data_IF_246295604174
#
_entry.id   IF_246295604174
#
_cell.length_a   1.000
_cell.length_b   1.000
_cell.length_c   1.000
_cell.angle_alpha   90.00
_cell.angle_beta   90.00
_cell.angle_gamma   90.00
#
_symmetry.space_group_name_H-M   'P 1'
#
loop_
_entity.id
_entity.type
_entity.pdbx_description
1 polymer ?
#
# COMPACT_ATOMS: atom_id res chain seq x y z
N UNK A 1 13.33 -24.26 -22.16
CA UNK A 1 13.70 -24.11 -20.67
C UNK A 1 14.74 -23.26 -20.59
N UNK A 2 15.82 -23.37 -20.78
CA UNK A 2 17.57 -22.52 -20.78
C UNK A 2 17.03 -20.93 -20.53
N UNK A 3 16.02 -20.59 -21.32
CA UNK A 3 15.39 -18.86 -21.56
C UNK A 3 14.50 -18.75 -20.43
N UNK A 4 13.44 -20.08 -20.22
CA UNK A 4 12.39 -19.14 -18.65
C UNK A 4 13.29 -19.35 -17.52
N UNK A 5 14.48 -20.08 -17.83
CA UNK A 5 14.89 -20.28 -16.71
C UNK A 5 15.89 -18.63 -15.94
N UNK A 6 16.50 -18.12 -17.12
CA UNK A 6 16.89 -16.43 -17.34
C UNK A 6 16.13 -15.45 -17.55
N UNK A 7 14.43 -16.09 -17.99
CA UNK A 7 14.05 -14.74 -18.32
C UNK A 7 13.68 -13.88 -16.71
N UNK A 8 12.80 -12.69 -16.71
CA UNK A 8 12.54 -11.61 -16.32
C UNK A 8 11.38 -12.14 -14.94
N UNK A 9 10.73 -13.32 -14.75
CA UNK A 9 9.96 -14.18 -13.99
C UNK A 9 10.51 -15.26 -13.06
N UNK A 10 11.48 -15.20 -13.39
CA UNK A 10 12.73 -16.87 -12.89
C UNK A 10 13.78 -16.67 -12.28
N UNK A 11 14.86 -15.57 -13.26
CA UNK A 11 16.03 -15.07 -12.95
C UNK A 11 16.96 -15.90 -12.11
N UNK A 12 17.18 -17.07 -12.56
CA UNK A 12 17.69 -18.23 -12.14
C UNK A 12 19.63 -17.97 -12.17
N UNK A 13 20.14 -17.88 -13.02
CA UNK A 13 21.95 -16.91 -13.33
C UNK A 13 22.28 -15.74 -12.58
N UNK A 14 20.95 -15.21 -11.23
CA UNK A 14 21.39 -14.53 -10.40
C UNK A 14 22.50 -15.04 -9.37
N UNK A 15 23.70 -14.19 -9.28
CA UNK A 15 24.54 -14.95 -8.20
C UNK A 15 24.30 -14.73 -6.88
N UNK A 16 23.20 -14.25 -6.22
CA UNK A 16 23.03 -14.03 -5.18
C UNK A 16 21.43 -14.73 -4.60
N UNK A 17 21.06 -15.38 -5.49
CA UNK A 17 19.35 -16.29 -5.27
C UNK A 17 19.85 -18.00 -5.33
N UNK A 18 21.21 -17.99 -5.35
CA UNK A 18 21.12 -19.83 -4.81
C UNK A 18 20.45 -20.95 -5.58
N UNK A 19 19.83 -20.41 -7.03
CA UNK A 19 19.35 -21.48 -7.90
C UNK A 19 20.33 -22.25 -8.68
N UNK A 20 20.18 -23.45 -8.97
CA UNK A 20 20.67 -24.15 -10.19
C UNK A 20 20.15 -23.46 -11.61
N UNK A 21 21.28 -23.14 -12.07
CA UNK A 21 21.37 -23.03 -13.42
C UNK A 21 21.24 -24.31 -14.46
N UNK A 22 20.31 -24.68 -14.72
CA UNK A 22 20.93 -26.30 -15.89
C UNK A 22 19.64 -26.31 -17.16
N UNK A 23 20.54 -25.99 -18.08
CA UNK A 23 20.69 -25.38 -19.22
C UNK A 23 19.66 -27.19 -20.15
N UNK A 24 19.98 -27.92 -19.66
CA UNK A 24 19.38 -29.63 -20.06
C UNK A 24 18.23 -29.75 -19.64
N UNK A 25 17.64 -29.38 -18.70
CA UNK A 25 16.35 -29.58 -17.76
C UNK A 25 15.22 -28.68 -18.94
N UNK A 26 14.30 -29.94 -18.89
CA UNK A 26 13.03 -29.89 -19.93
C UNK A 26 11.84 -29.62 -19.15
N UNK A 27 11.96 -29.47 -17.98
CA UNK A 27 10.61 -29.15 -16.86
C UNK A 27 11.11 -27.47 -16.16
N UNK A 28 10.31 -27.27 -15.79
CA UNK A 28 10.11 -26.65 -14.13
C UNK A 28 9.36 -27.36 -13.50
N UNK A 29 9.17 -27.44 -11.92
CA UNK A 29 8.33 -27.36 -11.41
C UNK A 29 8.23 -26.62 -9.70
N UNK A 30 7.08 -26.12 -9.58
CA UNK A 30 6.93 -25.31 -8.49
C UNK A 30 5.68 -25.29 -8.10
N UNK A 31 5.63 -24.09 -6.47
CA UNK A 31 4.37 -24.59 -5.88
C UNK A 31 3.60 -23.33 -5.29
N UNK A 32 3.12 -22.70 -5.68
CA UNK A 32 2.56 -21.50 -5.00
C UNK A 32 0.71 -21.98 -3.84
N UNK A 33 1.70 -21.09 -2.98
CA UNK A 33 0.85 -21.14 -1.19
C UNK A 33 0.62 -19.90 -0.65
N UNK A 34 -0.55 -19.76 0.04
CA UNK A 34 -1.54 -18.83 0.45
C UNK A 34 -2.15 -19.37 1.56
N UNK A 35 -1.59 -18.41 2.98
CA UNK A 35 -2.38 -18.66 4.21
C UNK A 35 -3.31 -17.23 4.45
N UNK A 36 -4.30 -17.25 4.98
CA UNK A 36 -4.55 -15.65 5.44
C UNK A 36 -5.71 -16.19 6.78
N UNK A 37 -5.04 -15.53 8.26
CA UNK A 37 -5.87 -15.19 9.04
C UNK A 37 -6.02 -13.91 9.20
N UNK A 38 -7.62 -13.85 9.88
CA UNK A 38 -8.01 -12.55 9.98
C UNK A 38 -9.36 -12.46 11.01
N UNK A 39 -9.76 -11.16 11.97
CA UNK A 39 -11.07 -10.87 11.92
C UNK A 39 -11.30 -9.56 11.50
N UNK A 40 -12.37 -9.93 10.44
CA UNK A 40 -13.32 -9.23 10.29
C UNK A 40 -14.92 -8.66 10.67
N UNK A 41 -14.64 -9.33 12.18
CA UNK A 41 -15.95 -8.67 12.55
C UNK A 41 -15.69 -8.38 13.95
N UNK A 42 -16.38 -7.09 14.52
CA UNK A 42 -16.32 -6.95 15.77
C UNK A 42 -16.77 -5.19 16.03
N UNK A 43 -16.21 -4.63 16.94
CA UNK A 43 -16.94 -2.72 17.23
C UNK A 43 -15.76 -2.23 17.11
N UNK A 44 -14.55 -2.97 17.34
CA UNK A 44 -13.32 -1.34 17.14
C UNK A 44 -12.41 -2.05 16.15
N UNK A 45 -11.92 -3.36 16.67
CA UNK A 45 -10.64 -4.12 16.45
C UNK A 45 -11.09 -4.99 14.96
N UNK A 46 -10.52 -4.35 13.95
CA UNK A 46 -10.10 -5.68 12.54
C UNK A 46 -8.79 -6.10 12.41
N UNK A 47 -8.57 -7.44 11.84
CA UNK A 47 -7.14 -7.51 11.28
C UNK A 47 -7.14 -8.23 10.14
N UNK A 48 -6.24 -8.88 9.51
CA UNK A 48 -5.77 -10.04 8.71
C UNK A 48 -4.36 -9.45 8.52
N UNK A 49 -4.03 -10.68 8.73
CA UNK A 49 -2.11 -11.04 7.94
C UNK A 49 -2.32 -12.22 7.06
N UNK A 50 -1.53 -11.91 5.83
CA UNK A 50 -1.49 -12.85 4.87
C UNK A 50 -0.05 -13.35 4.98
N UNK A 51 -0.30 -14.64 4.63
CA UNK A 51 1.56 -15.06 4.12
C UNK A 51 1.40 -15.59 2.51
N UNK A 52 2.11 -15.38 1.49
CA UNK A 52 1.86 -16.02 0.65
C UNK A 52 3.85 -16.70 0.11
N UNK A 53 3.91 -17.51 -0.56
CA UNK A 53 5.02 -18.19 -0.80
C UNK A 53 4.88 -18.97 -2.41
N UNK A 54 5.41 -17.80 -3.04
CA UNK A 54 5.76 -19.05 -4.87
C UNK A 54 7.12 -19.34 -5.20
N UNK A 55 6.97 -20.36 -5.23
CA UNK A 55 8.64 -21.44 -5.68
C UNK A 55 9.26 -20.44 -6.78
N UNK A 56 10.62 -20.69 -7.01
CA UNK A 56 11.59 -20.66 -8.11
C UNK A 56 11.02 -21.39 -9.27
N UNK A 57 10.47 -22.25 -9.09
CA UNK A 57 10.01 -23.11 -10.67
C UNK A 57 8.71 -23.25 -10.90
N UNK A 58 7.91 -22.14 -10.07
CA UNK A 58 6.74 -22.16 -10.22
C UNK A 58 6.50 -21.41 -11.54
N UNK A 59 5.60 -22.00 -12.74
CA UNK A 59 5.47 -21.15 -13.55
C UNK A 59 3.54 -21.20 -14.25
N UNK A 60 2.88 -20.00 -15.05
CA UNK A 60 1.68 -20.52 -15.19
C UNK A 60 1.17 -19.60 -16.25
N UNK A 61 2.66 -18.52 -16.53
CA UNK A 61 2.29 -18.04 -17.76
C UNK A 61 1.82 -18.28 -19.39
N UNK A 62 1.85 -19.97 -19.45
CA UNK A 62 0.72 -20.52 -20.18
C UNK A 62 -0.39 -20.75 -20.35
N UNK A 63 -0.97 -20.42 -18.95
CA UNK A 63 -2.20 -20.51 -18.62
C UNK A 63 -3.23 -19.27 -17.95
N UNK A 64 -1.87 -18.34 -17.81
CA UNK A 64 -2.47 -16.82 -17.22
C UNK A 64 -1.04 -16.04 -17.17
N UNK A 65 -1.02 -15.39 -16.11
CA UNK A 65 -0.05 -13.91 -16.32
C UNK A 65 0.45 -14.27 -14.77
N UNK A 66 1.94 -14.56 -14.83
CA UNK A 66 2.64 -14.39 -13.52
C UNK A 66 4.26 -13.42 -13.77
N UNK A 67 3.93 -11.90 -13.20
CA UNK A 67 5.26 -11.46 -13.24
C UNK A 67 6.31 -11.69 -12.82
N UNK A 68 6.19 -12.78 -11.67
CA UNK A 68 7.23 -12.62 -10.95
C UNK A 68 7.18 -14.26 -9.84
N UNK A 69 8.00 -14.81 -10.17
CA UNK A 69 8.64 -16.60 -9.33
C UNK A 69 9.42 -15.99 -8.20
N UNK A 70 9.57 -16.92 -7.40
CA UNK A 70 10.81 -16.99 -6.44
C UNK A 70 10.42 -15.77 -5.36
N UNK A 71 8.95 -15.47 -5.05
CA UNK A 71 8.95 -15.10 -3.70
C UNK A 71 7.84 -15.58 -2.67
N UNK A 72 8.38 -14.28 -1.52
CA UNK A 72 7.67 -14.70 -0.02
C UNK A 72 7.20 -13.50 0.14
N UNK A 73 5.54 -13.08 0.49
CA UNK A 73 5.18 -12.15 0.61
C UNK A 73 4.55 -12.50 2.31
N UNK A 74 4.35 -11.53 2.87
CA UNK A 74 3.87 -11.36 4.36
C UNK A 74 3.30 -9.58 4.16
N UNK A 75 2.05 -9.79 4.37
CA UNK A 75 0.97 -8.44 4.65
C UNK A 75 -0.16 -8.91 5.99
N UNK A 76 -0.07 -7.45 6.33
CA UNK A 76 -0.70 -7.26 8.18
C UNK A 76 -1.35 -5.92 7.50
N UNK A 77 -2.97 -5.94 7.71
CA UNK A 77 -3.58 -5.19 7.85
C UNK A 77 -4.20 -4.94 9.23
N UNK A 78 -4.27 -3.77 10.03
CA UNK A 78 -5.54 -3.76 11.13
C UNK A 78 -5.97 -2.28 10.79
N UNK A 79 -7.39 -2.46 11.60
CA UNK A 79 -8.11 -1.26 11.51
C UNK A 79 -8.90 -1.31 12.82
N UNK A 80 -8.20 0.17 13.45
CA UNK A 80 -9.63 0.56 15.03
C UNK A 80 -10.51 1.19 14.21
N UNK A 81 -11.77 1.08 14.59
CA UNK A 81 -12.84 2.18 14.40
C UNK A 81 -13.93 2.23 15.33
N UNK A 82 -13.55 3.70 15.84
CA UNK A 82 -15.13 4.28 16.76
C UNK A 82 -15.55 4.84 16.28
N UNK A 83 -16.88 4.68 15.99
CA UNK A 83 -17.97 5.10 15.40
C UNK A 83 -19.17 6.39 16.26
N UNK A 84 -18.59 6.00 17.26
CA UNK A 84 -19.48 6.49 18.36
C UNK A 84 -19.17 8.42 18.47
N UNK A 85 -20.25 8.69 19.11
CA UNK A 85 -20.04 9.86 19.81
C UNK A 85 -19.43 9.93 21.09
N UNK A 86 -18.02 11.15 20.85
CA UNK A 86 -17.05 10.81 22.14
C UNK A 86 -17.27 12.57 22.71
N UNK A 87 -16.85 12.98 23.49
CA UNK A 87 -16.48 14.51 23.80
C UNK A 87 -15.85 15.46 22.20
N UNK A 88 -14.72 14.76 21.84
CA UNK A 88 -14.48 15.39 20.89
C UNK A 88 -14.37 14.85 19.65
N UNK A 89 -14.73 13.92 19.33
CA UNK A 89 -14.96 13.25 18.24
C UNK A 89 -16.51 12.75 17.67
N UNK A 90 -16.89 12.54 16.35
CA UNK A 90 -18.11 11.54 16.39
C UNK A 90 -17.69 10.54 15.47
N UNK A 91 -16.69 10.51 14.84
CA UNK A 91 -15.98 8.60 14.48
C UNK A 91 -14.37 9.01 14.19
N UNK A 92 -13.88 7.89 14.52
CA UNK A 92 -12.35 7.78 14.64
C UNK A 92 -12.20 6.59 14.02
N UNK A 93 -11.22 6.55 12.76
CA UNK A 93 -10.56 5.31 12.25
C UNK A 93 -8.91 5.15 12.16
N UNK A 94 -8.66 4.48 12.27
CA UNK A 94 -6.69 4.05 12.67
C UNK A 94 -6.74 3.20 11.66
N UNK A 95 -6.09 2.78 10.59
CA UNK A 95 -5.59 2.10 10.03
C UNK A 95 -3.90 2.05 10.22
N UNK A 96 -3.49 0.87 10.18
CA UNK A 96 -2.24 0.06 9.83
C UNK A 96 -1.89 -1.14 8.71
N UNK A 97 -1.07 -0.86 8.15
CA UNK A 97 -0.59 -2.11 6.82
C UNK A 97 1.01 -2.48 6.88
N UNK A 98 1.29 -3.28 6.84
CA UNK A 98 2.64 -3.70 7.12
C UNK A 98 2.70 -4.74 6.15
N UNK A 99 3.93 -4.63 5.19
CA UNK A 99 4.09 -5.56 4.32
C UNK A 99 5.69 -5.37 3.97
N UNK A 100 5.87 -6.95 3.64
CA UNK A 100 6.82 -7.20 3.21
C UNK A 100 7.09 -7.94 2.16
N UNK A 101 8.08 -7.92 1.41
CA UNK A 101 8.60 -9.11 0.47
C UNK A 101 10.20 -9.58 0.53
N UNK A 102 10.40 -11.01 0.13
CA UNK A 102 11.44 -11.77 0.01
C UNK A 102 11.74 -12.48 -1.39
N UNK A 103 13.15 -13.06 -0.94
CA UNK A 103 12.71 -14.00 -2.32
C UNK A 103 12.63 -15.35 -1.84
N UNK A 104 12.87 -16.30 -2.20
CA UNK A 104 12.53 -17.67 -1.50
C UNK A 104 13.65 -17.85 -0.52
N UNK A 105 14.60 -18.03 -1.38
CA UNK A 105 16.06 -17.61 -0.43
C UNK A 105 16.40 -16.54 0.71
N UNK A 106 15.18 -15.68 0.71
CA UNK A 106 15.50 -14.77 1.98
C UNK A 106 15.84 -13.57 2.03
N UNK A 107 16.35 -13.24 0.90
CA UNK A 107 17.13 -11.70 0.63
C UNK A 107 15.52 -10.78 0.20
N UNK A 108 15.89 -9.89 1.94
CA UNK A 108 14.70 -8.67 1.81
C UNK A 108 14.76 -7.93 0.23
N UNK A 109 13.55 -8.07 -0.74
CA UNK A 109 13.18 -6.67 -1.06
C UNK A 109 12.55 -5.35 -0.57
N UNK A 110 11.54 -6.02 0.07
CA UNK A 110 10.96 -4.47 0.22
C UNK A 110 10.62 -4.79 1.78
N UNK A 111 10.40 -3.40 3.14
CA UNK A 111 9.96 -3.82 3.90
C UNK A 111 8.97 -2.41 4.35
N UNK A 112 7.84 -2.30 4.68
CA UNK A 112 7.18 -0.77 4.95
C UNK A 112 6.11 -1.22 5.73
N UNK A 113 5.71 -0.03 6.21
CA UNK A 113 5.07 0.34 6.92
C UNK A 113 3.87 1.80 6.25
N UNK A 114 2.52 1.62 6.60
CA UNK A 114 2.00 2.50 6.28
C UNK A 114 0.70 2.41 7.22
N UNK A 115 0.90 3.77 7.76
CA UNK A 115 -0.32 4.04 8.98
C UNK A 115 -1.28 5.19 7.84
N UNK A 116 -2.25 5.40 8.41
CA UNK A 116 -3.54 6.87 8.27
C UNK A 116 -4.48 6.77 9.37
N UNK A 117 -5.15 7.60 9.68
CA UNK A 117 -5.79 8.47 10.81
C UNK A 117 -6.95 8.99 10.22
N UNK A 118 -8.14 8.92 10.16
CA UNK A 118 -9.04 9.94 10.15
C UNK A 118 -10.14 9.99 11.05
N UNK A 119 -10.34 11.13 11.47
CA UNK A 119 -10.96 11.61 12.72
C UNK A 119 -12.05 12.77 11.84
N UNK A 120 -13.22 12.44 12.54
CA UNK A 120 -14.40 13.55 12.40
C UNK A 120 -14.73 14.26 13.83
N UNK A 121 -14.77 15.56 13.72
CA UNK A 121 -14.93 16.36 14.97
C UNK A 121 -16.22 16.31 14.89
N UNK A 122 -17.12 16.81 16.30
CA UNK A 122 -18.19 17.24 16.73
C UNK A 122 -18.68 18.31 15.93
N UNK A 123 -18.13 19.15 15.29
CA UNK A 123 -18.33 20.54 14.25
C UNK A 123 -18.49 20.55 12.80
N UNK A 124 -17.76 18.57 12.65
CA UNK A 124 -18.02 17.95 11.45
C UNK A 124 -16.60 18.41 10.61
N UNK A 125 -16.05 19.09 11.15
CA UNK A 125 -14.90 18.88 10.64
C UNK A 125 -13.94 17.70 10.44
N UNK A 126 -13.09 17.23 9.54
CA UNK A 126 -12.32 16.26 9.39
C UNK A 126 -11.38 16.72 9.01
N UNK A 127 -10.30 15.39 9.91
CA UNK A 127 -8.77 15.62 10.21
C UNK A 127 -8.01 14.41 9.66
N UNK A 128 -7.10 14.10 8.22
CA UNK A 128 -6.94 13.01 8.00
C UNK A 128 -5.27 13.32 7.72
N UNK A 129 -4.37 12.08 8.17
CA UNK A 129 -2.90 12.05 8.28
C UNK A 129 -2.26 10.69 8.30
N UNK A 130 -1.63 10.31 8.17
CA UNK A 130 -0.62 9.34 7.51
C UNK A 130 0.61 8.84 7.03
N UNK A 131 1.07 8.22 7.28
CA UNK A 131 2.63 8.44 6.20
C UNK A 131 3.01 6.82 5.96
N UNK A 132 3.68 6.70 4.78
CA UNK A 132 4.20 5.38 4.56
C UNK A 132 6.14 5.51 4.62
N UNK A 133 6.47 4.47 5.60
CA UNK A 133 7.69 4.04 5.60
C UNK A 133 7.93 2.78 4.94
N UNK A 134 9.14 2.98 4.08
CA UNK A 134 9.43 2.01 3.05
C UNK A 134 11.08 1.48 3.02
N UNK A 135 10.86 0.53 2.49
CA UNK A 135 12.87 -0.02 2.45
C UNK A 135 13.55 -0.27 3.92
N UNK A 136 12.99 -0.12 4.80
CA UNK A 136 13.17 -0.81 6.17
C UNK A 136 14.28 -1.76 6.40
N UNK A 137 15.13 -1.92 7.23
CA UNK A 137 15.98 -3.06 7.81
C UNK A 137 17.12 -3.32 6.29
N UNK A 138 17.37 -2.46 5.34
CA UNK A 138 18.35 -3.24 4.43
C UNK A 138 17.49 -4.16 3.23
N UNK A 139 16.94 -3.17 2.30
CA UNK A 139 16.41 -4.23 1.64
C UNK A 139 17.23 -3.55 0.10
N UNK A 140 16.81 -4.85 -0.73
CA UNK A 140 17.30 -5.15 -2.02
C UNK A 140 16.56 -5.51 -3.30
N UNK A 141 16.45 -4.63 -4.20
CA UNK A 141 16.16 -4.64 -5.75
C UNK A 141 16.90 -5.62 -6.58
N UNK A 142 16.49 -6.76 -6.59
CA UNK A 142 16.49 -8.40 -7.35
C UNK A 142 16.65 -8.27 -8.58
N UNK A 143 15.99 -7.30 -9.36
CA UNK A 143 15.64 -7.26 -10.92
C UNK A 143 15.97 -6.00 -11.04
N UNK A 144 16.75 -5.00 -10.54
CA UNK A 144 16.65 -3.68 -10.97
C UNK A 144 18.58 -4.07 -12.17
N UNK A 145 19.48 -5.27 -11.44
CA UNK A 145 20.02 -5.74 -12.68
C UNK A 145 20.14 -6.52 -13.73
N UNK A 146 18.93 -6.68 -13.64
CA UNK A 146 18.40 -7.43 -15.20
C UNK A 146 19.37 -8.83 -14.81
N UNK A 147 18.96 -9.91 -13.49
CA UNK A 147 19.83 -10.99 -13.63
C UNK A 147 21.13 -10.79 -13.19
N UNK A 148 22.29 -10.02 -12.77
CA UNK A 148 22.80 -9.46 -12.02
C UNK A 148 22.52 -9.27 -10.37
N UNK A 149 23.62 -9.11 -9.93
CA UNK A 149 23.55 -9.18 -8.09
C UNK A 149 22.48 -7.89 -7.53
N UNK A 150 21.69 -8.37 -7.03
CA UNK A 150 20.47 -7.62 -5.94
C UNK A 150 21.34 -5.86 -5.58
N UNK A 151 20.81 -4.75 -5.66
CA UNK A 151 20.74 -3.75 -6.15
C UNK A 151 20.36 -3.05 -4.46
N UNK A 152 21.64 -2.63 -3.49
CA UNK A 152 20.81 -1.85 -2.09
C UNK A 152 19.59 -0.86 -2.73
N UNK A 153 18.47 -0.39 -2.13
CA UNK A 153 17.69 0.07 -2.17
C UNK A 153 17.92 1.18 -0.60
N UNK A 154 17.33 2.51 -0.69
CA UNK A 154 17.07 3.18 0.38
C UNK A 154 15.77 3.54 1.12
N UNK A 155 15.81 3.37 1.97
CA UNK A 155 14.79 4.01 2.94
C UNK A 155 13.73 5.36 2.04
N UNK A 156 12.60 5.05 2.41
CA UNK A 156 11.78 6.32 2.31
C UNK A 156 11.00 6.75 2.71
N UNK A 157 9.99 7.59 3.10
CA UNK A 157 9.23 8.16 4.24
C UNK A 157 8.39 9.32 3.43
N UNK A 158 7.06 9.47 3.51
CA UNK A 158 5.90 9.76 3.07
C UNK A 158 4.60 10.21 3.63
N UNK A 159 5.09 10.80 4.19
CA UNK A 159 3.94 11.54 5.44
C UNK A 159 2.46 12.31 4.26
N UNK A 160 1.81 12.45 4.88
CA UNK A 160 0.76 13.12 4.49
C UNK A 160 -0.32 14.07 5.37
N UNK A 161 -1.16 15.09 5.56
CA UNK A 161 -1.97 15.69 5.90
C UNK A 161 -3.04 16.62 5.55
N UNK A 162 -4.36 16.37 6.14
CA UNK A 162 -5.12 16.71 5.05
C UNK A 162 -5.86 16.81 6.40
N UNK A 163 -6.97 17.96 6.47
CA UNK A 163 -8.03 19.08 6.58
C UNK A 163 -8.70 19.54 5.47
N UNK A 164 -10.66 18.73 6.54
CA UNK A 164 -11.74 19.21 5.59
C UNK A 164 -12.23 19.86 6.71
N UNK A 165 -13.05 21.02 6.15
CA UNK A 165 -13.68 22.24 7.18
C UNK A 165 -15.17 21.47 7.15
N UNK A 166 -16.08 22.03 7.28
CA UNK A 166 -17.52 21.77 7.40
C UNK A 166 -18.26 22.01 6.25
N UNK A 167 -18.39 20.71 5.98
CA UNK A 167 -19.26 20.90 4.54
C UNK A 167 -20.56 21.21 4.63
N UNK A 168 -21.43 21.63 5.12
CA UNK A 168 -22.63 22.61 5.56
C UNK A 168 -22.54 24.16 5.53
N UNK A 169 -21.13 24.31 5.73
CA UNK A 169 -21.08 25.75 5.43
C UNK A 169 -20.93 26.31 3.94
N UNK A 170 -21.03 27.82 3.62
CA UNK A 170 -21.31 28.37 2.39
C UNK A 170 -19.89 28.12 2.02
N UNK A 171 -18.81 28.17 2.59
CA UNK A 171 -17.47 28.35 2.47
C UNK A 171 -16.66 27.36 3.29
N UNK A 172 -16.09 25.87 2.28
CA UNK A 172 -16.01 24.89 2.76
C UNK A 172 -14.41 24.67 2.75
N UNK A 173 -13.04 25.23 3.82
CA UNK A 173 -12.14 24.81 3.60
C UNK A 173 -11.03 23.81 3.64
N UNK A 174 -10.22 23.33 2.23
CA UNK A 174 -9.59 22.20 1.87
C UNK A 174 -8.53 22.53 2.41
N UNK A 175 -7.43 21.88 3.01
CA UNK A 175 -5.92 21.72 2.60
C UNK A 175 -5.41 20.58 3.48
N UNK A 176 -4.37 20.50 1.86
CA UNK A 176 -3.65 18.80 1.93
C UNK A 176 -2.20 19.34 2.02
N UNK A 177 -1.30 18.35 2.30
CA UNK A 177 0.41 18.63 2.83
C UNK A 177 0.94 16.89 2.43
N UNK A 178 1.35 16.97 1.27
CA UNK A 178 1.71 15.73 0.93
C UNK A 178 3.68 16.13 0.91
N UNK A 179 4.29 14.96 1.94
CA UNK A 179 5.97 15.11 1.82
C UNK A 179 6.52 13.93 1.63
N UNK A 180 8.03 14.29 0.71
CA UNK A 180 7.97 12.71 0.38
C UNK A 180 9.82 13.20 0.53
N UNK A 181 10.61 11.56 1.26
CA UNK A 181 11.99 12.04 1.91
C UNK A 181 12.39 10.89 1.19
N UNK A 182 13.00 10.23 -0.01
CA UNK A 182 13.88 9.01 -0.36
C UNK A 182 15.90 9.53 -0.72
N UNK A 183 16.03 8.93 -0.83
CA UNK A 183 17.33 8.10 -1.07
C UNK A 183 18.22 8.95 -0.13
N UNK A 184 18.20 8.17 0.92
CA UNK A 184 18.88 8.42 2.51
C UNK A 184 19.03 9.87 2.85
N UNK A 185 17.73 10.43 2.13
CA UNK A 185 17.86 12.16 2.68
C UNK A 185 18.11 13.14 1.43
N UNK A 186 18.73 12.76 0.38
CA UNK A 186 18.76 13.68 -0.61
C UNK A 186 18.24 14.28 -1.62
N UNK A 187 17.21 13.42 -1.46
CA UNK A 187 15.77 13.80 -2.54
C UNK A 187 14.42 13.72 -1.36
N UNK A 188 13.95 15.15 -1.52
CA UNK A 188 12.61 15.23 -0.59
C UNK A 188 12.05 16.54 -1.94
N UNK A 189 10.25 16.39 -1.83
CA UNK A 189 9.21 17.13 -2.26
C UNK A 189 8.36 17.41 -1.34
N UNK A 190 7.76 18.53 -1.26
CA UNK A 190 7.21 19.01 -0.73
C UNK A 190 5.52 19.64 -1.54
N UNK A 191 4.42 19.06 -1.72
CA UNK A 191 3.23 19.53 -2.40
C UNK A 191 1.83 20.22 -1.05
N UNK A 192 1.99 21.22 -1.70
CA UNK A 192 0.40 22.09 -0.72
C UNK A 192 -0.57 22.79 -1.59
N UNK A 193 -1.36 22.03 -0.90
CA UNK A 193 -2.87 21.75 -2.20
C UNK A 193 -4.18 22.82 -1.30
N UNK A 194 -4.37 24.22 -0.57
CA UNK A 194 -5.40 24.87 -0.12
C UNK A 194 -6.28 25.09 -1.08
N UNK A 195 -6.97 24.69 -0.82
CA UNK A 195 -8.42 24.69 -1.58
C UNK A 195 -9.65 25.16 -0.82
N UNK A 196 -10.77 26.19 -1.20
CA UNK A 196 -12.08 26.87 -1.09
C UNK A 196 -13.25 26.22 -2.12
N UNK A 197 -13.89 25.57 -1.18
CA UNK A 197 -15.31 25.08 -2.49
C UNK A 197 -16.32 26.35 -1.56
N UNK A 198 -17.06 26.47 -2.55
CA UNK A 198 -18.34 27.16 -2.47
C UNK A 198 -19.85 26.94 -2.48
N UNK A 199 -20.40 26.10 -1.39
CA UNK A 199 -21.35 25.50 -1.82
C UNK A 199 -22.81 26.36 -2.43
N UNK A 200 -22.73 25.76 -3.33
CA UNK A 200 -23.92 26.95 -4.42
C UNK A 200 -25.46 26.27 -3.49
N UNK A 201 -26.08 26.88 -2.60
CA UNK A 201 -27.43 26.77 -2.28
C UNK A 201 -28.24 27.03 -3.37
N UNK A 202 -29.13 25.97 -4.71
CA UNK A 202 -30.16 26.41 -5.40
C UNK A 202 -31.27 26.58 -4.60
N UNK A 203 -31.72 27.68 -4.21
CA UNK A 203 -33.40 28.00 -3.28
C UNK A 203 -34.09 27.61 -5.08
N UNK A 204 -34.56 26.51 -4.31
CA UNK A 204 -36.19 26.02 -4.87
C UNK A 204 -37.01 27.26 -4.87
N UNK A 205 -37.58 27.80 -5.67
CA UNK A 205 -38.32 28.55 -5.31
C UNK A 205 -40.09 28.36 -5.73
N UNK A 206 -40.84 27.81 -4.47
CA UNK A 206 -42.00 27.50 -4.58
C UNK A 206 -42.59 27.21 -5.48
N UNK A 207 -43.14 26.76 -6.66
CA UNK A 207 -44.27 27.52 -7.40
C UNK A 207 -46.02 27.67 -6.69
N UNK A 208 -46.31 28.67 -6.62
CA UNK A 208 -47.22 29.26 -6.61
C UNK A 208 -48.35 28.37 -7.00
N UNK A 209 -48.94 27.22 -7.61
CA UNK A 209 -49.91 26.86 -8.31
C UNK A 209 -51.01 27.65 -7.77
N UNK A 210 -51.53 29.00 -8.52
CA UNK A 210 -52.85 30.21 -7.87
C UNK A 210 -54.33 28.75 -8.85
N UNK A 211 -54.78 28.55 -7.36
CA UNK A 211 -56.55 28.03 -7.46
C UNK A 211 -57.06 29.78 -8.68
N UNK A 212 -57.83 28.80 -9.68
CA UNK A 212 -59.44 29.25 -10.48
C UNK A 212 -59.94 28.50 -11.33
#
# INVERSE_FOLDING_TARGET
MAATQTDAVHYYQRPDAGLAYDTTRTSLSGDAEALQIGKVGGTHLMWQTSYQRRSAGFEINDLGYLQRADQQAWSTWAGYFDRHQRKLYQRFQWNFNWWQYWTTAGLPEERAFNTNVHVTFRNTWSFHTGGTVGNLGGTYCYDCARGGPAVRQDPYLAPWAGLNGDDRKAIVPYFWVNYLRGDGGRSQSISLMPEEARTKCSRAIPSRTGRT
#
